data_IF_335349994969
#
_entry.id   IF_335349994969
#
_cell.length_a   1.000
_cell.length_b   1.000
_cell.length_c   1.000
_cell.angle_alpha   90.00
_cell.angle_beta   90.00
_cell.angle_gamma   90.00
#
_symmetry.space_group_name_H-M   'P 1'
#
loop_
_entity.id
_entity.type
_entity.pdbx_description
1 polymer ?
#
# COMPACT_ATOMS: atom_id res chain seq x y z
N UNK A 1 -0.85 21.86 1.93
CA UNK A 1 -1.52 21.76 0.71
C UNK A 1 -1.48 19.64 -0.01
N UNK A 2 -3.08 19.59 -0.18
CA UNK A 2 -3.50 17.96 -0.01
C UNK A 2 -2.53 18.05 -1.72
N UNK A 3 -2.12 16.79 -2.23
CA UNK A 3 -1.48 16.43 -3.17
C UNK A 3 -2.74 16.21 -4.27
N UNK A 4 -4.06 16.07 -3.92
CA UNK A 4 -4.83 16.01 -4.68
C UNK A 4 -5.53 16.98 -5.09
N UNK A 5 -5.01 17.90 -4.90
CA UNK A 5 -5.16 19.08 -5.34
C UNK A 5 -3.81 20.08 -6.95
N UNK A 6 -2.83 18.75 -6.71
CA UNK A 6 -2.48 18.72 -8.05
C UNK A 6 -2.71 18.06 -9.05
N UNK A 7 -2.96 18.26 -10.25
CA UNK A 7 -3.62 17.81 -11.51
C UNK A 7 -2.68 17.84 -12.58
N UNK A 8 -2.57 16.58 -13.05
CA UNK A 8 -1.52 16.76 -14.68
C UNK A 8 -2.78 15.02 -15.51
N UNK A 9 -2.29 15.20 -16.43
CA UNK A 9 -3.76 14.72 -17.42
C UNK A 9 -3.31 12.97 -16.75
N UNK A 10 -2.32 12.44 -16.61
CA UNK A 10 -2.04 11.27 -16.47
C UNK A 10 -2.00 10.82 -14.77
N UNK A 11 -2.26 11.53 -13.95
CA UNK A 11 -1.68 11.50 -12.25
C UNK A 11 -2.60 11.41 -11.69
N UNK A 12 -3.49 10.77 -10.94
CA UNK A 12 -4.41 11.31 -10.31
C UNK A 12 -3.37 10.97 -8.61
N UNK A 13 -4.06 11.57 -8.00
CA UNK A 13 -3.55 11.77 -6.62
C UNK A 13 -4.87 11.24 -5.26
N UNK A 14 -5.20 10.29 -4.49
CA UNK A 14 -5.66 9.64 -3.49
C UNK A 14 -5.28 9.95 -2.19
N UNK A 15 -5.85 11.26 -1.51
CA UNK A 15 -5.37 11.33 -0.02
C UNK A 15 -5.71 9.77 0.71
N UNK A 16 -4.82 9.13 1.56
CA UNK A 16 -5.21 8.28 2.30
C UNK A 16 -5.78 8.56 3.94
N UNK A 17 -7.42 8.27 4.17
CA UNK A 17 -8.01 9.00 5.51
C UNK A 17 -7.62 8.31 6.52
N UNK A 18 -7.67 8.61 7.48
CA UNK A 18 -7.24 8.21 9.09
C UNK A 18 -5.61 7.20 8.82
N UNK A 19 -4.65 8.36 8.48
CA UNK A 19 -3.49 8.52 8.92
C UNK A 19 -3.03 9.59 9.87
N UNK A 20 -2.09 9.16 11.13
CA UNK A 20 -1.95 9.94 11.82
C UNK A 20 -0.91 11.07 11.42
N UNK A 21 -0.32 11.17 9.95
CA UNK A 21 1.08 12.14 9.52
C UNK A 21 0.25 12.17 7.77
N UNK A 22 -0.66 12.28 7.53
CA UNK A 22 -1.24 12.04 6.22
C UNK A 22 -0.63 10.90 5.60
N UNK A 23 -1.37 10.48 4.43
CA UNK A 23 -0.91 9.62 3.14
C UNK A 23 -1.35 9.72 1.84
N UNK A 24 -0.91 9.36 0.79
CA UNK A 24 -1.01 9.57 -0.19
C UNK A 24 -0.72 8.69 -1.35
N UNK A 25 -2.12 8.02 -2.21
CA UNK A 25 -1.97 6.73 -3.51
C UNK A 25 -1.89 7.71 -4.31
N UNK A 26 -0.56 7.82 -5.31
CA UNK A 26 -0.40 8.35 -6.40
C UNK A 26 -0.52 7.16 -7.91
N UNK A 27 -1.36 7.52 -8.74
CA UNK A 27 -1.84 6.39 -9.43
C UNK A 27 -1.91 7.16 -11.33
N UNK A 28 -0.80 6.46 -11.58
CA UNK A 28 -0.28 7.38 -13.23
C UNK A 28 -1.02 6.08 -14.20
N UNK A 29 -2.21 7.18 -14.93
CA UNK A 29 -2.54 6.42 -15.98
C UNK A 29 -2.22 6.52 -16.79
N UNK A 30 -1.47 5.66 -17.73
CA UNK A 30 -0.36 5.65 -18.87
C UNK A 30 0.06 4.39 -19.55
N UNK A 31 0.07 3.92 -20.75
CA UNK A 31 -0.26 2.85 -20.73
C UNK A 31 -1.46 1.89 -20.74
N UNK A 32 -1.00 0.66 -20.79
CA UNK A 32 -2.24 -0.65 -21.19
C UNK A 32 -2.70 -1.27 -19.75
N UNK A 33 -2.14 -0.50 -18.77
CA UNK A 33 -3.07 -0.65 -17.63
C UNK A 33 -1.86 0.78 -16.52
N UNK A 34 -2.88 0.74 -15.39
CA UNK A 34 -2.30 1.63 -14.97
C UNK A 34 -1.13 1.55 -13.55
N UNK A 35 -0.61 2.15 -13.06
CA UNK A 35 0.56 2.02 -12.11
C UNK A 35 0.30 2.66 -10.78
N UNK A 36 0.04 1.79 -9.68
CA UNK A 36 -0.04 2.28 -8.98
C UNK A 36 0.96 2.36 -7.15
N UNK A 37 1.10 3.98 -6.93
CA UNK A 37 1.80 3.44 -5.54
C UNK A 37 1.24 3.56 -4.43
N UNK A 38 1.21 2.45 -3.35
CA UNK A 38 0.50 2.26 -2.33
C UNK A 38 0.72 2.37 -1.43
N UNK A 39 1.61 3.45 -1.31
CA UNK A 39 2.22 4.34 0.04
C UNK A 39 3.09 2.84 0.90
N UNK A 40 2.36 3.22 2.45
CA UNK A 40 2.90 1.90 3.54
C UNK A 40 2.24 0.68 4.04
N UNK A 41 1.55 0.82 3.38
CA UNK A 41 0.54 -0.53 3.90
C UNK A 41 0.88 -1.75 3.55
N UNK A 42 1.17 -1.95 2.37
CA UNK A 42 1.83 -3.45 1.68
C UNK A 42 2.84 -3.36 1.24
N UNK A 43 4.18 -3.79 1.72
CA UNK A 43 5.37 -4.30 1.30
C UNK A 43 6.05 -5.16 0.69
N UNK A 44 7.02 -5.06 -0.09
CA UNK A 44 7.34 -6.48 -0.57
C UNK A 44 8.75 -6.88 -0.84
N UNK A 45 9.40 -6.75 0.44
CA UNK A 45 10.86 -6.78 0.86
C UNK A 45 11.25 -8.34 0.34
N UNK A 46 12.31 -8.29 -0.66
CA UNK A 46 12.89 -9.95 -0.94
C UNK A 46 13.61 -10.76 0.19
N UNK A 47 14.07 -9.82 0.87
CA UNK A 47 15.26 -9.89 2.06
C UNK A 47 15.65 -8.43 2.60
N UNK A 48 15.56 -8.14 3.94
CA UNK A 48 15.65 -7.28 5.14
C UNK A 48 17.15 -6.60 4.89
N UNK A 49 17.02 -5.44 4.87
CA UNK A 49 18.61 -4.80 4.41
C UNK A 49 19.62 -4.98 5.16
N UNK A 50 19.19 -4.29 6.72
CA UNK A 50 19.73 -4.53 7.72
C UNK A 50 19.37 -5.15 9.10
N UNK A 51 20.63 -4.73 9.88
CA UNK A 51 20.05 -6.32 10.79
C UNK A 51 19.07 -5.59 11.72
N UNK A 52 19.00 -3.99 12.39
CA UNK A 52 18.21 -3.78 13.34
C UNK A 52 16.52 -3.97 13.13
N UNK A 53 16.50 -3.18 11.54
CA UNK A 53 15.36 -3.09 10.72
C UNK A 53 14.82 -4.81 10.78
N UNK A 54 15.45 -5.33 10.75
CA UNK A 54 15.62 -6.80 10.36
C UNK A 54 14.65 -7.39 11.73
N UNK A 55 15.57 -7.16 12.88
CA UNK A 55 14.51 -7.79 13.92
C UNK A 55 12.79 -6.97 14.14
N UNK A 56 12.55 -5.77 14.11
CA UNK A 56 11.67 -4.99 13.95
C UNK A 56 10.34 -5.66 12.92
N UNK A 57 10.96 -5.68 11.78
CA UNK A 57 10.33 -5.60 10.55
C UNK A 57 9.92 -7.41 10.76
N UNK A 58 10.66 -8.26 10.89
CA UNK A 58 10.39 -9.61 11.81
C UNK A 58 9.39 -10.17 12.64
N UNK A 59 9.52 -9.23 13.45
CA UNK A 59 8.97 -9.36 14.73
C UNK A 59 7.47 -9.23 15.17
N UNK A 60 6.88 -8.01 13.96
CA UNK A 60 5.71 -7.84 13.60
C UNK A 60 5.61 -8.84 11.98
N UNK A 61 6.13 -9.51 11.53
CA UNK A 61 5.50 -10.49 10.55
C UNK A 61 5.29 -9.17 9.10
N UNK A 62 5.81 -8.32 9.23
CA UNK A 62 5.74 -7.79 7.62
C UNK A 62 6.40 -7.88 7.05
N UNK A 63 7.96 -8.33 7.32
CA UNK A 63 8.77 -9.08 6.06
C UNK A 63 9.72 -10.00 6.59
N UNK A 64 9.86 -11.30 5.85
CA UNK A 64 10.58 -10.63 3.94
C UNK A 64 9.11 -11.27 3.11
N UNK A 65 9.11 -10.93 2.21
CA UNK A 65 7.99 -10.91 1.10
C UNK A 65 7.00 -10.06 0.92
N UNK A 66 5.86 -10.34 0.22
CA UNK A 66 4.87 -9.66 0.01
C UNK A 66 3.78 -9.37 1.19
N UNK A 67 3.95 -8.60 2.30
CA UNK A 67 3.01 -8.31 4.01
C UNK A 67 1.84 -7.43 3.74
N UNK A 68 1.56 -7.16 4.46
CA UNK A 68 1.35 -5.98 5.29
C UNK A 68 2.03 -5.70 6.70
N UNK A 69 2.04 -4.26 6.29
CA UNK A 69 3.45 -3.61 7.14
C UNK A 69 2.54 -3.51 8.54
N UNK A 70 2.54 -4.36 9.31
CA UNK A 70 2.08 -3.65 10.11
C UNK A 70 2.69 -2.94 11.68
N UNK A 71 3.97 -2.66 11.42
CA UNK A 71 4.38 -1.27 11.89
C UNK A 71 3.62 -0.10 11.44
N UNK A 72 3.06 0.07 10.48
CA UNK A 72 2.26 1.26 9.97
C UNK A 72 1.33 0.59 10.20
N UNK A 73 0.36 0.06 10.10
CA UNK A 73 -0.69 -0.74 10.11
C UNK A 73 -1.29 -0.16 11.93
N UNK A 74 -0.10 -0.55 12.58
CA UNK A 74 -0.90 -0.18 14.26
C UNK A 74 -0.19 0.89 14.85
N UNK A 75 1.19 1.78 14.38
CA UNK A 75 1.39 2.74 14.79
C UNK A 75 1.12 3.86 14.12
N UNK A 76 0.81 4.12 13.10
CA UNK A 76 0.31 5.39 11.51
C UNK A 76 -0.99 5.47 11.22
N UNK A 77 -1.63 3.80 11.23
CA UNK A 77 -3.16 4.62 11.13
C UNK A 77 -3.89 4.49 12.60
N UNK A 78 -4.90 5.73 12.29
CA UNK A 78 -6.06 5.83 13.24
C UNK A 78 -7.22 4.73 12.64
N UNK A 79 -7.59 4.72 11.85
CA UNK A 79 -8.45 3.71 11.38
C UNK A 79 -8.05 2.71 9.96
N UNK A 80 -7.23 1.77 10.40
CA UNK A 80 -6.82 0.57 9.57
C UNK A 80 -7.95 0.00 7.97
N UNK A 81 -9.34 0.03 8.66
CA UNK A 81 -10.55 -0.08 7.45
C UNK A 81 -10.31 0.71 6.85
N UNK A 82 -10.57 2.38 6.71
CA UNK A 82 -10.66 3.34 5.96
C UNK A 82 -9.13 3.18 5.22
N UNK A 83 -8.26 3.00 6.10
CA UNK A 83 -6.78 2.99 5.17
C UNK A 83 -6.85 1.89 4.31
N UNK A 84 -7.23 0.25 3.99
CA UNK A 84 -7.38 -0.58 3.74
C UNK A 84 -8.51 -0.75 2.38
N UNK A 85 -9.60 0.12 2.60
CA UNK A 85 -10.62 0.21 1.57
C UNK A 85 -9.89 1.29 0.83
N UNK A 86 -9.29 1.75 1.07
CA UNK A 86 -8.65 3.44 0.33
C UNK A 86 -7.59 2.52 -0.66
N UNK A 87 -6.85 1.55 -0.05
CA UNK A 87 -5.77 0.77 -1.18
C UNK A 87 -6.31 -0.27 -2.10
N UNK A 88 -7.87 -0.88 -1.61
CA UNK A 88 -8.72 -1.84 -2.63
C UNK A 88 -9.34 -0.47 -3.40
N UNK A 89 -9.69 0.10 -3.11
CA UNK A 89 -9.98 0.95 -4.08
C UNK A 89 -9.29 1.51 -4.94
N UNK A 90 -8.07 1.52 -4.98
CA UNK A 90 -6.81 2.10 -5.88
C UNK A 90 -6.36 0.80 -6.82
N UNK A 91 -7.27 -0.44 -6.48
CA UNK A 91 -6.78 -1.86 -7.24
C UNK A 91 -7.49 -2.29 -8.34
N UNK A 92 -8.55 -1.33 -8.63
CA UNK A 92 -9.76 -1.94 -9.12
C UNK A 92 -9.57 -2.26 -10.55
N UNK A 93 -8.57 -1.49 -11.29
CA UNK A 93 -8.28 -1.58 -12.53
C UNK A 93 -7.26 -2.36 -13.19
N UNK A 94 -7.04 -3.19 -12.06
CA UNK A 94 -6.11 -3.92 -11.94
C UNK A 94 -4.48 -3.66 -12.28
N UNK A 95 -3.85 -2.85 -11.44
CA UNK A 95 -3.06 -1.85 -11.61
C UNK A 95 -1.41 -2.88 -11.88
N UNK A 96 0.00 -2.25 -12.18
CA UNK A 96 0.87 -2.34 -11.39
C UNK A 96 0.90 -2.20 -10.15
N UNK A 97 1.62 -2.73 -9.27
CA UNK A 97 1.86 -1.99 -7.52
C UNK A 97 3.42 -1.88 -7.60
N UNK A 98 3.30 -0.47 -7.33
CA UNK A 98 4.75 0.19 -6.34
C UNK A 98 4.60 0.20 -5.10
N UNK A 99 5.03 -1.01 -3.96
CA UNK A 99 5.17 -0.57 -2.90
C UNK A 99 5.95 0.59 -2.33
N UNK A 100 5.57 1.29 -0.98
CA UNK A 100 6.46 2.30 -0.57
C UNK A 100 8.05 1.53 -0.54
N UNK A 101 7.70 0.58 -0.22
CA UNK A 101 9.35 -0.87 0.38
C UNK A 101 9.23 -2.37 -0.53
N UNK A 102 10.34 -1.99 -1.15
CA UNK A 102 10.33 -3.27 -1.87
C UNK A 102 10.38 -3.79 -3.09
N UNK A 103 10.29 -4.80 -3.74
CA UNK A 103 10.31 -4.57 -5.28
C UNK A 103 8.75 -3.95 -5.69
N UNK A 104 8.73 -3.74 -6.97
CA UNK A 104 7.04 -3.40 -7.76
C UNK A 104 6.52 -5.60 -8.11
N UNK A 105 5.37 -5.05 -8.39
CA UNK A 105 4.57 -5.77 -8.22
C UNK A 105 3.92 -5.98 -10.08
N UNK A 106 4.42 -6.58 -10.97
CA UNK A 106 4.44 -6.25 -12.07
C UNK A 106 3.31 -7.55 -12.81
N UNK A 107 3.31 -8.49 -12.15
CA UNK A 107 2.75 -10.01 -13.14
C UNK A 107 1.46 -9.69 -13.01
N UNK A 108 0.65 -10.61 -13.73
CA UNK A 108 -0.55 -11.00 -13.93
C UNK A 108 -1.11 -11.55 -12.44
N UNK A 109 -1.76 -11.23 -11.66
CA UNK A 109 -2.28 -12.26 -10.67
C UNK A 109 -1.80 -11.52 -9.31
N UNK A 110 -0.64 -10.30 -9.58
CA UNK A 110 -0.44 -9.56 -8.41
C UNK A 110 -1.59 -8.80 -7.37
N UNK A 111 -2.31 -8.45 -8.33
CA UNK A 111 -3.56 -7.80 -7.70
C UNK A 111 -4.27 -8.36 -6.59
N UNK A 112 -4.59 -9.86 -6.87
CA UNK A 112 -5.37 -10.58 -6.26
C UNK A 112 -4.79 -10.88 -5.48
N UNK A 113 -3.64 -11.13 -4.92
CA UNK A 113 -2.41 -11.39 -3.99
C UNK A 113 -2.65 -10.55 -2.99
N UNK A 114 -2.38 -9.19 -3.23
CA UNK A 114 -2.54 -7.86 -2.46
C UNK A 114 -4.22 -7.85 -2.19
N UNK A 115 -4.85 -7.80 -2.66
CA UNK A 115 -6.22 -8.22 -1.90
C UNK A 115 -6.40 -9.06 -1.20
N UNK A 116 -6.17 -10.13 -1.64
CA UNK A 116 -6.35 -11.65 0.00
C UNK A 116 -5.28 -10.98 1.05
N UNK A 117 -4.70 -10.07 1.11
CA UNK A 117 -3.57 -8.87 1.83
C UNK A 117 -4.23 -8.33 2.78
N UNK A 118 -5.16 -7.47 1.95
CA UNK A 118 -5.97 -6.33 2.69
C UNK A 118 -7.13 -5.98 2.81
N UNK A 119 -8.31 -7.36 2.15
CA UNK A 119 -9.61 -7.59 2.31
C UNK A 119 -9.52 -8.05 3.51
N UNK A 120 -9.20 -8.87 4.47
CA UNK A 120 -9.38 -8.79 6.18
C UNK A 120 -9.18 -7.66 6.81
N UNK A 121 -8.05 -6.51 6.27
CA UNK A 121 -8.98 -5.25 7.40
C UNK A 121 -9.43 -4.49 7.11
N UNK A 122 -10.60 -4.31 6.00
CA UNK A 122 -11.77 -3.60 5.54
C UNK A 122 -12.67 -4.07 6.32
N UNK A 123 -12.90 -5.31 6.36
CA UNK A 123 -13.76 -6.23 7.09
C UNK A 123 -14.35 -6.47 8.47
N UNK A 124 -12.73 -5.57 9.55
CA UNK A 124 -12.50 -6.32 10.75
C UNK A 124 -13.39 -5.47 11.43
N UNK A 125 -14.91 -6.00 11.98
CA UNK A 125 -15.65 -5.69 12.95
C UNK A 125 -14.91 -5.42 14.38
N UNK A 126 -15.12 -4.64 15.06
CA UNK A 126 -15.15 -5.05 16.46
C UNK A 126 -15.58 -3.94 16.90
#
# INVERSE_FOLDING_TARGET
MPLSKLSAPHLEFREVPSTKKGGTIAIARQGERPVVYLDELVINWASLPNSWTKLLFWLTGSAPGLKVNRVYSKVFCSDIQAVAQTVLDALEDNPAIVPAHGTPLVHVGDVARVRALVEPLAKSTT
#
